data_IF_000641862312
#
_entry.id   IF_000641862312
#
_cell.length_a   1.000
_cell.length_b   1.000
_cell.length_c   1.000
_cell.angle_alpha   90.00
_cell.angle_beta   90.00
_cell.angle_gamma   90.00
#
_symmetry.space_group_name_H-M   'P 1'
#
loop_
_entity.id
_entity.type
_entity.pdbx_description
1 polymer ?
#
# COMPACT_ATOMS: atom_id res chain seq x y z
N UNK A 1 -13.07 -13.05 -5.13
CA UNK A 1 -12.71 -11.39 -4.53
C UNK A 1 -11.47 -11.15 -4.56
N UNK A 2 -10.83 -10.27 -5.46
CA UNK A 2 -9.36 -9.74 -5.16
C UNK A 2 -8.91 -9.25 -3.50
N UNK A 3 -8.48 -10.08 -3.08
CA UNK A 3 -7.74 -9.66 -1.86
C UNK A 3 -7.06 -7.90 -1.79
N UNK A 4 -7.25 -7.15 -2.22
CA UNK A 4 -6.65 -5.95 -2.30
C UNK A 4 -4.83 -5.87 -1.08
N UNK A 5 -4.41 -6.18 -1.42
CA UNK A 5 -3.03 -6.47 -0.22
C UNK A 5 -2.20 -5.10 -0.06
N UNK A 6 -3.27 -4.47 0.88
CA UNK A 6 -2.93 -2.68 1.42
C UNK A 6 -1.40 -2.84 1.55
N UNK A 7 -1.31 -4.06 2.18
CA UNK A 7 0.12 -4.01 2.94
C UNK A 7 1.34 -4.35 1.61
N UNK A 8 1.22 -5.10 0.85
CA UNK A 8 2.09 -5.73 -0.49
C UNK A 8 2.20 -3.63 -1.14
N UNK A 9 0.55 -3.27 -1.34
CA UNK A 9 0.99 -1.81 -1.70
C UNK A 9 1.80 -1.00 -0.80
N UNK A 10 1.79 -0.76 0.49
CA UNK A 10 2.53 0.18 1.28
C UNK A 10 4.12 -0.78 1.40
N UNK A 11 4.60 -1.89 0.81
CA UNK A 11 5.94 -2.15 0.88
C UNK A 11 6.41 -2.44 -0.47
N UNK A 12 5.05 -1.74 -1.81
CA UNK A 12 5.99 -1.52 -3.01
C UNK A 12 6.21 -0.22 -3.09
N UNK A 13 5.27 0.87 -2.70
CA UNK A 13 5.79 2.58 -2.42
C UNK A 13 7.07 2.91 -1.22
N UNK A 14 7.03 1.72 0.02
CA UNK A 14 8.21 2.29 0.41
C UNK A 14 9.63 1.73 -0.09
N UNK A 15 9.69 0.57 -1.06
CA UNK A 15 10.94 0.19 -1.40
C UNK A 15 11.14 0.91 -2.98
N UNK A 16 10.03 1.81 -3.44
CA UNK A 16 10.53 2.55 -4.43
C UNK A 16 10.64 4.43 -3.85
N UNK A 17 10.34 4.64 -2.80
CA UNK A 17 11.18 5.63 -2.50
C UNK A 17 12.38 5.88 -1.65
N UNK A 18 12.82 4.00 -1.82
CA UNK A 18 14.17 3.80 -1.06
C UNK A 18 14.27 3.53 0.68
N UNK A 19 13.13 3.69 1.39
CA UNK A 19 13.28 3.88 2.85
C UNK A 19 13.05 2.45 3.42
N UNK A 20 14.31 2.25 4.57
CA UNK A 20 13.98 1.33 5.58
C UNK A 20 12.60 1.06 5.94
N UNK A 21 12.27 0.16 6.62
CA UNK A 21 11.54 0.11 7.59
C UNK A 21 11.70 0.63 9.04
N UNK A 22 12.89 1.10 9.46
CA UNK A 22 13.20 1.67 10.44
C UNK A 22 12.86 2.83 9.93
N UNK A 23 13.77 3.69 8.62
CA UNK A 23 13.20 5.03 8.82
C UNK A 23 11.94 5.66 8.17
N UNK A 24 10.70 4.54 7.37
CA UNK A 24 9.72 4.42 7.39
C UNK A 24 9.14 5.01 9.39
N UNK A 25 9.46 3.92 9.98
CA UNK A 25 9.15 4.73 11.18
C UNK A 25 9.42 5.75 12.32
N UNK A 26 10.22 5.72 12.07
CA UNK A 26 11.04 7.29 12.16
C UNK A 26 9.66 8.27 12.09
N UNK A 27 9.51 8.63 10.64
CA UNK A 27 9.05 9.75 9.58
C UNK A 27 7.76 9.38 9.87
N UNK A 28 7.07 7.89 10.04
CA UNK A 28 5.52 8.04 10.24
C UNK A 28 5.16 8.21 12.04
N UNK A 29 6.33 9.00 13.01
CA UNK A 29 6.26 8.90 14.16
C UNK A 29 5.11 7.83 14.54
N UNK A 30 5.84 6.67 14.12
CA UNK A 30 5.53 5.63 14.87
C UNK A 30 6.30 4.46 15.61
N UNK A 31 5.76 3.84 16.81
CA UNK A 31 7.08 2.91 17.10
C UNK A 31 7.41 1.93 16.67
N UNK A 32 9.03 1.48 16.54
CA UNK A 32 9.38 0.57 15.79
C UNK A 32 8.68 -0.72 15.63
N UNK A 33 7.97 -1.34 17.27
CA UNK A 33 7.23 -2.14 17.59
C UNK A 33 6.00 -2.22 17.11
N UNK A 34 5.55 -1.17 16.62
CA UNK A 34 3.88 -0.99 15.84
C UNK A 34 4.51 -1.38 14.07
N UNK A 35 6.17 -0.54 13.85
CA UNK A 35 5.83 -1.30 12.29
C UNK A 35 6.67 -2.48 12.23
N UNK A 36 7.03 -2.75 13.05
CA UNK A 36 7.23 -4.37 13.04
C UNK A 36 6.31 -5.68 13.39
N UNK A 37 5.05 -4.66 13.31
CA UNK A 37 3.76 -5.39 13.46
C UNK A 37 2.87 -5.72 12.15
N UNK A 38 3.58 -4.57 10.98
CA UNK A 38 2.79 -4.53 10.29
C UNK A 38 3.60 -5.36 9.23
N UNK A 39 5.06 -5.03 9.40
CA UNK A 39 5.85 -5.85 8.73
C UNK A 39 5.71 -7.55 8.83
N UNK A 40 5.24 -7.61 10.00
CA UNK A 40 4.97 -9.28 10.47
C UNK A 40 3.22 -9.22 10.65
N UNK A 41 2.72 -9.04 9.32
CA UNK A 41 1.43 -9.77 9.03
C UNK A 41 0.41 -9.90 9.71
N UNK A 42 0.14 -9.71 10.59
CA UNK A 42 -0.95 -10.46 11.41
C UNK A 42 -2.27 -8.86 11.75
N UNK A 43 -2.13 -8.16 11.13
CA UNK A 43 -3.31 -7.30 10.99
C UNK A 43 -3.64 -6.23 9.89
N UNK A 44 -4.95 -6.30 9.56
CA UNK A 44 -5.21 -4.68 8.57
C UNK A 44 -5.06 -3.62 9.16
N UNK A 45 -3.63 -2.84 9.42
CA UNK A 45 -3.79 -1.60 9.91
C UNK A 45 -5.24 -0.33 9.91
N UNK A 46 -5.66 0.04 10.99
CA UNK A 46 -6.46 1.07 10.91
C UNK A 46 -6.37 2.00 10.35
N UNK A 47 -7.61 2.68 9.58
CA UNK A 47 -7.25 3.86 8.65
C UNK A 47 -6.05 5.06 8.92
N UNK A 48 -6.08 5.58 10.23
CA UNK A 48 -5.16 6.17 10.97
C UNK A 48 -3.83 6.09 10.65
N UNK A 49 -3.23 4.84 10.79
CA UNK A 49 -2.25 3.98 10.70
C UNK A 49 -1.85 4.54 9.23
N UNK A 50 -3.09 3.98 8.38
CA UNK A 50 -2.42 4.06 6.74
C UNK A 50 -2.60 5.29 6.09
N UNK A 51 -2.96 6.29 6.68
CA UNK A 51 -3.28 7.88 7.02
C UNK A 51 -1.67 8.31 7.14
N UNK A 52 -1.00 7.96 8.24
CA UNK A 52 0.23 7.81 8.67
C UNK A 52 1.13 8.12 7.83
N UNK A 53 1.35 6.43 7.35
CA UNK A 53 2.30 5.86 6.38
C UNK A 53 1.63 6.78 5.01
N UNK A 54 0.91 7.08 4.59
CA UNK A 54 1.26 7.90 3.39
C UNK A 54 1.36 9.71 3.45
N UNK A 55 1.25 9.94 4.13
CA UNK A 55 1.99 11.24 4.70
C UNK A 55 3.59 11.15 4.82
N UNK A 56 3.79 9.96 5.36
CA UNK A 56 5.26 9.81 5.80
C UNK A 56 5.98 9.05 3.92
N UNK A 57 4.90 8.71 3.21
CA UNK A 57 5.53 8.28 2.26
C UNK A 57 5.32 9.19 1.30
N UNK A 58 4.93 10.42 1.37
CA UNK A 58 4.52 11.69 0.06
C UNK A 58 3.24 10.81 -0.63
N UNK A 59 2.84 10.40 -0.27
CA UNK A 59 2.05 10.29 -1.32
C UNK A 59 0.27 10.28 -0.94
N UNK A 60 -1.10 10.13 -1.43
CA UNK A 60 -2.39 9.93 -1.50
C UNK A 60 -2.60 8.80 -0.83
N UNK A 61 -3.80 8.30 0.32
CA UNK A 61 -3.97 7.61 0.79
C UNK A 61 -5.09 6.33 0.31
N UNK A 62 -5.24 7.21 -1.15
CA UNK A 62 -6.39 6.45 -1.74
C UNK A 62 -5.20 5.47 -2.35
N UNK A 63 -3.80 5.49 -2.74
CA UNK A 63 -2.85 4.89 -3.76
C UNK A 63 -2.89 2.99 -3.20
N UNK A 64 -3.07 3.17 -1.67
CA UNK A 64 -3.13 1.68 -1.44
C UNK A 64 -4.22 1.16 -1.60
N UNK A 65 -5.92 1.54 -2.26
CA UNK A 65 -6.48 1.18 -2.40
C UNK A 65 -6.56 1.14 -3.78
N UNK A 66 -6.22 1.44 -5.27
CA UNK A 66 -5.60 1.22 -6.21
C UNK A 66 -5.09 0.46 -6.82
N UNK A 67 -6.28 -0.68 -7.37
CA UNK A 67 -5.69 -1.95 -8.60
C UNK A 67 -5.47 -1.45 -9.23
N UNK A 68 -4.39 -1.51 -10.45
CA UNK A 68 -4.12 -1.50 -11.73
C UNK A 68 -4.91 -3.10 -12.19
N UNK A 69 -6.26 -2.57 -12.64
CA UNK A 69 -7.18 -3.70 -13.33
C UNK A 69 -6.71 -2.72 -14.95
N UNK A 70 -6.52 -4.31 -15.39
CA UNK A 70 -6.11 -5.06 -17.13
C UNK A 70 -7.54 -4.74 -17.05
N UNK A 71 -8.01 -3.67 -18.04
CA UNK A 71 -9.17 -3.73 -18.38
C UNK A 71 -9.37 -3.89 -20.06
N UNK A 72 -8.47 -4.82 -20.54
CA UNK A 72 -8.19 -5.27 -22.07
C UNK A 72 -9.10 -6.53 -22.06
N UNK A 73 -9.46 -7.19 -21.08
CA UNK A 73 -10.57 -8.49 -21.16
C UNK A 73 -11.78 -7.82 -21.05
N UNK A 74 -12.08 -6.44 -20.28
CA UNK A 74 -13.27 -5.50 -20.57
C UNK A 74 -13.51 -5.03 -21.88
N UNK A 75 -12.44 -5.05 -22.79
CA UNK A 75 -12.90 -4.37 -24.40
C UNK A 75 -13.40 -5.04 -25.12
N UNK A 76 -14.81 -5.24 -24.95
CA UNK A 76 -15.22 -6.12 -26.53
C UNK A 76 -14.96 -5.44 -28.07
N UNK A 77 -13.72 -6.25 -28.44
CA UNK A 77 -13.77 -5.95 -29.88
C UNK A 77 -14.56 -6.23 -30.98
N UNK A 78 -14.62 -5.32 -32.06
CA UNK A 78 -15.77 -5.88 -33.68
C UNK A 78 -15.10 -7.11 -33.85
N UNK A 79 -13.63 -7.45 -33.65
CA UNK A 79 -13.28 -8.33 -34.61
C UNK A 79 -13.04 -9.83 -33.58
N UNK A 80 -13.64 -9.20 -32.43
CA UNK A 80 -13.83 -10.82 -31.67
C UNK A 80 -15.54 -11.15 -31.22
N UNK A 81 -16.23 -10.41 -32.06
CA UNK A 81 -17.28 -11.05 -31.75
C UNK A 81 -17.69 -12.40 -32.53
#
# INVERSE_FOLDING_TARGET
MNNINVVQKIMAFRKGAELTSKHLAEIADTTLSMLSKIDQWITNPPLQTLKLISVALNILLLNFFLENTNTEELVVRANQR
#
